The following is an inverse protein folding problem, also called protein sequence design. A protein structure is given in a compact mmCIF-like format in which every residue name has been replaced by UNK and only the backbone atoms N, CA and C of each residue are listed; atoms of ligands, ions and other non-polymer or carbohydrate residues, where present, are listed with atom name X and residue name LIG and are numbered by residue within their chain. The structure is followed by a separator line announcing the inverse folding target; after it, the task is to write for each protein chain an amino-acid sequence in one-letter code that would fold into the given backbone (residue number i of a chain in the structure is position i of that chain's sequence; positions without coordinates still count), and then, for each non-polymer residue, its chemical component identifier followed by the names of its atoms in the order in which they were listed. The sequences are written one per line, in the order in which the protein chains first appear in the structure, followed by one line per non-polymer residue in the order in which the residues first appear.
data_IF_028985421285
#
_entry.id   IF_028985421285
#
_cell.length_a   1.000
_cell.length_b   1.000
_cell.length_c   1.000
_cell.angle_alpha   90.00
_cell.angle_beta   90.00
_cell.angle_gamma   90.00
#
_symmetry.space_group_name_H-M   'P 1'
#
loop_
_entity.id
_entity.type
_entity.pdbx_description
1 polymer ?
#
# COMPACT_ATOMS: atom_id res chain seq x y z
N UNK A 1 7.55 -12.89 -16.44
CA UNK A 1 5.84 -12.37 -16.12
C UNK A 1 5.88 -11.83 -14.61
N UNK A 2 5.85 -10.04 -14.54
CA UNK A 2 5.42 -9.72 -13.02
C UNK A 2 4.69 -10.39 -12.02
N UNK A 3 5.36 -10.11 -10.26
CA UNK A 3 4.66 -10.70 -9.36
C UNK A 3 3.61 -9.30 -9.45
N UNK A 4 3.77 -8.30 -9.68
CA UNK A 4 2.56 -7.33 -9.56
C UNK A 4 3.01 -6.11 -10.87
N UNK A 5 1.34 -5.95 -11.54
CA UNK A 5 0.98 -4.78 -12.18
C UNK A 5 0.04 -3.74 -11.03
N UNK A 6 0.25 -2.76 -11.63
CA UNK A 6 0.08 -1.23 -10.42
C UNK A 6 -0.21 -0.24 -11.27
N UNK A 7 -0.36 0.61 -10.87
CA UNK A 7 -1.24 2.05 -11.54
C UNK A 7 -1.38 2.68 -10.70
N UNK A 8 -1.99 4.49 -11.06
CA UNK A 8 -2.36 5.20 -10.78
C UNK A 8 -3.86 5.50 -10.02
N UNK A 9 -3.93 6.28 -9.16
CA UNK A 9 -5.80 5.88 -8.48
C UNK A 9 -6.25 7.18 -8.05
N UNK A 10 -7.44 7.73 -8.78
CA UNK A 10 -7.78 9.07 -8.74
C UNK A 10 -8.99 8.59 -7.66
N UNK A 11 -9.11 10.69 -6.54
CA UNK A 11 -10.04 10.22 -5.77
C UNK A 11 -11.30 10.91 -6.22
N UNK A 12 -12.58 10.17 -6.03
CA UNK A 12 -14.02 10.86 -6.17
C UNK A 12 -14.68 10.77 -5.05
N UNK A 13 -15.84 11.87 -5.32
CA UNK A 13 -16.73 12.30 -4.38
C UNK A 13 -17.96 10.94 -4.06
N UNK A 14 -18.77 10.97 -3.20
CA UNK A 14 -19.76 10.02 -3.76
C UNK A 14 -20.72 10.06 -4.46
N UNK A 15 -20.44 11.37 -5.90
CA UNK A 15 -21.65 11.35 -7.11
C UNK A 15 -20.43 10.65 -8.29
N UNK A 16 -19.21 10.18 -7.76
CA UNK A 16 -18.43 9.53 -9.02
C UNK A 16 -17.65 10.52 -9.54
N UNK A 17 -18.04 12.18 -9.30
CA UNK A 17 -17.11 13.52 -9.64
C UNK A 17 -15.70 13.48 -9.16
N UNK A 18 -14.60 13.44 -9.92
CA UNK A 18 -13.41 13.78 -9.81
C UNK A 18 -13.05 14.58 -8.98
N UNK A 19 -12.36 14.13 -7.63
CA UNK A 19 -11.43 15.52 -6.68
C UNK A 19 -10.03 15.48 -6.95
N UNK A 20 -9.59 14.84 -7.44
CA UNK A 20 -7.48 14.96 -8.00
C UNK A 20 -7.02 13.25 -7.42
N UNK A 21 -6.00 13.71 -7.86
CA UNK A 21 -4.84 12.36 -8.13
C UNK A 21 -5.18 12.12 -6.37
N UNK A 22 -4.98 10.89 -5.83
CA UNK A 22 -4.97 10.29 -4.67
C UNK A 22 -3.39 10.85 -4.20
N UNK A 23 -3.34 10.75 -2.96
CA UNK A 23 -1.60 12.19 -2.80
C UNK A 23 -0.78 11.06 -2.40
N UNK A 24 -0.77 9.48 -2.46
CA UNK A 24 0.39 9.30 -2.51
C UNK A 24 0.44 8.49 -3.57
N UNK A 25 1.78 8.76 -4.18
CA UNK A 25 1.91 8.02 -5.94
C UNK A 25 2.43 7.43 -6.00
N UNK A 26 2.57 5.86 -6.68
CA UNK A 26 3.22 4.83 -7.43
C UNK A 26 4.19 5.04 -7.68
N UNK A 27 5.52 4.47 -7.19
CA UNK A 27 6.96 5.22 -7.50
C UNK A 27 7.34 4.49 -9.17
N UNK A 28 7.99 4.59 -10.00
CA UNK A 28 8.50 4.32 -10.97
C UNK A 28 8.40 2.92 -11.33
N UNK A 29 9.72 2.15 -9.65
CA UNK A 29 9.81 0.99 -9.66
C UNK A 29 9.28 0.19 -8.03
N UNK A 30 8.62 -0.34 -8.36
CA UNK A 30 7.90 -0.51 -7.27
C UNK A 30 8.48 -2.15 -6.44
N UNK A 31 8.94 -1.47 -4.84
CA UNK A 31 9.73 -3.12 -4.38
C UNK A 31 8.98 -3.01 -3.02
N UNK A 32 9.20 -4.34 -2.58
CA UNK A 32 8.40 -4.29 -1.09
C UNK A 32 9.09 -3.28 -0.21
N UNK A 33 10.43 -2.67 -0.06
CA UNK A 33 10.59 -1.64 0.55
C UNK A 33 10.44 -0.33 -0.01
N UNK A 34 9.23 -0.02 -0.72
CA UNK A 34 8.55 1.11 -1.14
C UNK A 34 7.65 1.63 -0.03
N UNK A 35 7.17 0.43 0.60
CA UNK A 35 5.91 1.20 1.51
C UNK A 35 6.42 1.36 2.92
N UNK A 36 8.10 1.54 2.68
CA UNK A 36 8.18 1.80 3.99
C UNK A 36 8.19 3.48 4.00
N UNK A 37 7.53 4.32 2.93
CA UNK A 37 7.02 5.26 2.72
C UNK A 37 5.61 5.57 2.85
N UNK A 38 5.20 4.20 3.01
CA UNK A 38 3.30 4.57 2.92
C UNK A 38 2.90 3.98 2.24
N UNK A 39 1.59 3.57 2.11
CA UNK A 39 0.73 3.00 0.83
C UNK A 39 0.66 4.00 -0.44
N UNK A 40 2.05 3.43 -0.88
CA UNK A 40 2.13 4.66 -2.10
C UNK A 40 1.31 4.59 -3.69
N UNK A 41 0.93 2.53 -3.79
CA UNK A 41 -0.10 2.37 -4.77
C UNK A 41 -1.41 2.20 -3.72
N UNK A 42 -2.67 1.72 -4.20
CA UNK A 42 -3.56 1.83 -3.68
C UNK A 42 -3.69 0.28 -3.40
N UNK A 43 -4.51 -0.34 -2.94
CA UNK A 43 -4.97 -1.73 -2.49
C UNK A 43 -5.53 -1.74 -4.18
N UNK A 44 -6.03 -1.23 -4.57
CA UNK A 44 -7.31 -1.43 -5.62
C UNK A 44 -7.14 -1.04 -6.79
N UNK A 45 -5.65 -0.54 -6.74
CA UNK A 45 -4.57 -0.52 -8.09
C UNK A 45 -3.51 -1.43 -8.29
N UNK A 46 -3.54 -2.37 -7.38
CA UNK A 46 -2.56 -3.33 -6.91
C UNK A 46 -2.77 -4.84 -7.55
N UNK A 47 -2.59 -5.33 -8.85
CA UNK A 47 -2.65 -6.58 -9.43
C UNK A 47 -1.54 -7.77 -8.67
N UNK A 48 -1.80 -8.13 -7.75
CA UNK A 48 -0.63 -9.89 -8.05
C UNK A 48 -1.42 -10.70 -8.83
N UNK A 49 0.54 -10.98 -9.13
CA UNK A 49 0.53 -12.41 -10.35
C UNK A 49 -0.81 -13.98 -9.60
N UNK A 50 -1.11 -14.58 -10.22
CA UNK A 50 -2.38 -15.73 -9.38
C UNK A 50 -1.62 -16.95 -8.84
N UNK A 51 -0.16 -16.84 -9.06
CA UNK A 51 0.10 -18.26 -7.94
C UNK A 51 0.67 -17.33 -6.51
N UNK A 52 1.01 -16.03 -6.87
CA UNK A 52 1.44 -15.24 -5.28
C UNK A 52 0.19 -14.86 -5.04
N UNK A 53 -1.23 -14.94 -5.56
CA UNK A 53 -2.68 -14.26 -4.79
C UNK A 53 -3.27 -15.80 -3.66
N UNK A 54 -2.88 -17.23 -4.51
CA UNK A 54 -3.51 -18.02 -4.08
C UNK A 54 -2.85 -18.66 -3.03
N UNK A 55 -1.26 -18.38 -2.87
CA UNK A 55 -0.78 -18.70 -1.41
C UNK A 55 -0.65 -17.51 -0.35
N UNK A 56 -1.02 -16.68 -0.61
CA UNK A 56 -0.95 -15.35 0.13
C UNK A 56 -2.30 -14.76 0.81
N UNK A 57 -2.63 -15.70 1.84
CA UNK A 57 -4.19 -15.04 2.22
C UNK A 57 -3.76 -13.85 2.82
N UNK A 58 -4.57 -12.53 3.58
CA UNK A 58 -5.03 -11.86 4.35
C UNK A 58 -4.06 -12.16 5.83
N UNK A 59 -3.79 -11.81 6.29
CA UNK A 59 -3.63 -12.24 8.05
C UNK A 59 -4.83 -11.16 8.97
N UNK A 60 -5.53 -11.88 9.29
CA UNK A 60 -6.66 -11.89 10.12
C UNK A 60 -6.47 -10.83 11.29
N UNK A 61 -5.31 -10.67 12.42
CA UNK A 61 -5.07 -9.93 13.00
C UNK A 61 -5.27 -8.91 13.04
N UNK A 62 -4.69 -7.88 11.55
CA UNK A 62 -4.74 -6.86 11.52
C UNK A 62 -6.19 -6.62 10.56
N UNK A 63 -6.67 -5.59 11.18
CA UNK A 63 -8.36 -5.83 11.21
C UNK A 63 -8.38 -4.50 10.07
N UNK A 64 -7.02 -3.25 10.17
CA UNK A 64 -7.54 -1.97 9.28
C UNK A 64 -6.39 -1.77 8.38
N UNK A 65 -5.36 -2.73 8.61
CA UNK A 65 -4.30 -2.48 7.36
C UNK A 65 -3.70 -4.03 7.01
N UNK A 66 -5.08 -4.94 6.60
CA UNK A 66 -4.38 -5.88 6.54
C UNK A 66 -4.08 -6.12 4.85
N UNK A 67 -4.43 -5.22 4.02
CA UNK A 67 -3.87 -4.77 3.45
C UNK A 67 -2.76 -4.55 2.74
N UNK A 68 -2.35 -3.52 3.46
CA UNK A 68 -0.73 -3.12 3.71
C UNK A 68 0.16 -4.06 3.92
N UNK A 69 0.04 -5.05 4.51
CA UNK A 69 0.87 -6.02 5.37
C UNK A 69 1.00 -7.01 3.77
N UNK A 70 -1.09 -7.46 3.18
CA UNK A 70 -0.78 -8.18 2.23
C UNK A 70 0.36 -7.60 1.27
N UNK A 71 0.43 -6.53 0.83
CA UNK A 71 0.92 -6.42 -0.20
C UNK A 71 2.64 -6.43 0.00
N UNK A 72 3.26 -6.21 1.04
CA UNK A 72 4.48 -6.19 1.57
C UNK A 72 4.83 -7.68 1.19
N UNK A 73 3.95 -8.71 1.59
CA UNK A 73 4.26 -10.54 1.40
C UNK A 73 4.21 -10.34 0.06
N UNK A 74 3.50 -10.22 -0.64
CA UNK A 74 3.32 -10.43 -2.35
C UNK A 74 4.50 -9.92 -3.12
N UNK A 75 5.34 -8.53 -2.43
CA UNK A 75 6.19 -8.01 -3.01
C UNK A 75 7.45 -9.07 -2.86
N UNK A 76 7.52 -9.71 -1.60
CA UNK A 76 8.71 -10.04 -1.23
C UNK A 76 8.48 -11.52 -1.54
N UNK A 77 7.62 -11.99 -1.93
CA UNK A 77 7.46 -13.19 -2.29
C UNK A 77 7.84 -13.67 -3.72
N UNK A 78 7.17 -12.09 -4.52
CA UNK A 78 7.89 -11.97 -5.94
C UNK A 78 9.44 -11.44 -6.11
N UNK A 79 9.94 -10.86 -4.94
CA UNK A 79 11.53 -10.60 -5.22
C UNK A 79 11.97 -11.90 -5.28
N UNK A 80 11.79 -12.95 -3.58
CA UNK A 80 12.50 -14.16 -3.74
C UNK A 80 12.36 -15.10 -5.28
N UNK A 81 11.26 -14.81 -5.90
CA UNK A 81 11.64 -15.66 -7.40
C UNK A 81 11.75 -15.39 -8.43
N UNK A 82 12.40 -13.85 -7.89
CA UNK A 82 12.92 -13.09 -8.89
C UNK A 82 11.75 -12.49 -9.79
N UNK A 83 10.67 -11.85 -9.74
CA UNK A 83 9.80 -11.35 -10.51
C UNK A 83 9.52 -10.32 -10.53
N UNK A 84 9.71 -9.18 -11.42
CA UNK A 84 9.42 -8.37 -11.22
C UNK A 84 8.33 -7.44 -11.25
N UNK A 85 8.56 -6.46 -11.15
CA UNK A 85 7.14 -5.60 -10.88
C UNK A 85 6.53 -4.87 -12.30
N UNK A 86 5.21 -4.25 -12.85
CA UNK A 86 5.35 -3.34 -14.34
C UNK A 86 4.21 -2.34 -13.87
N UNK A 87 4.44 -1.38 -13.36
CA UNK A 87 3.59 0.13 -13.63
C UNK A 87 2.96 0.41 -14.65
N UNK A 88 1.66 0.08 -14.79
CA UNK A 88 1.11 0.13 -15.85
C UNK A 88 0.85 1.96 -16.43
N UNK A 89 1.34 2.56 -16.03
CA UNK A 89 1.07 4.19 -16.73
C UNK A 89 -0.03 4.53 -16.76
N UNK A 90 -0.91 4.26 -16.15
CA UNK A 90 -2.28 4.77 -16.82
C UNK A 90 -3.24 4.47 -14.92
N UNK A 91 -4.33 5.43 -15.14
CA UNK A 91 -5.58 5.06 -13.93
C UNK A 91 -6.01 3.70 -13.85
N UNK A 92 -5.59 3.22 -12.45
CA UNK A 92 -6.84 1.80 -13.27
C UNK A 92 -7.62 2.00 -11.94
N UNK A 93 -7.87 2.52 -11.22
CA UNK A 93 -9.17 2.81 -10.14
C UNK A 93 -9.25 4.27 -9.69
N UNK A 94 -10.69 4.17 -9.72
CA UNK A 94 -11.44 5.59 -8.70
C UNK A 94 -11.49 5.33 -7.02
N UNK A 95 -10.82 6.05 -6.11
CA UNK A 95 -11.14 5.44 -4.81
C UNK A 95 -12.40 6.50 -4.41
N UNK A 96 -13.03 6.10 -3.75
CA UNK A 96 -14.29 6.91 -2.95
C UNK A 96 -13.65 7.66 -1.24
N UNK A 97 -13.22 8.69 -1.84
CA UNK A 97 -12.77 9.95 -0.63
C UNK A 97 -13.71 9.80 0.51
N UNK A 98 -14.30 9.15 1.29
CA UNK A 98 -15.22 8.90 2.19
C UNK A 98 -14.16 9.91 3.70
N UNK A 99 -14.71 10.50 4.48
CA UNK A 99 -13.76 10.93 5.77
C UNK A 99 -13.53 9.63 6.60
N UNK A 100 -12.52 9.47 6.47
CA UNK A 100 -12.53 8.25 7.65
C UNK A 100 -12.46 8.97 9.30
N UNK A 101 -12.84 8.39 9.82
CA UNK A 101 -13.33 8.42 11.30
C UNK A 101 -11.80 8.69 12.37
N UNK A 102 -11.84 9.74 13.00
CA UNK A 102 -10.83 9.68 13.66
C UNK A 102 -10.27 8.68 14.46
N UNK A 103 -11.29 8.08 14.84
CA UNK A 103 -10.83 6.43 15.78
C UNK A 103 -10.26 5.30 14.89
N UNK A 104 -10.60 4.71 13.75
CA UNK A 104 -10.13 3.95 12.85
C UNK A 104 -8.72 4.44 12.76
N UNK A 105 -8.49 5.94 12.09
CA UNK A 105 -7.48 6.45 12.12
C UNK A 105 -6.44 5.99 12.74
N UNK A 106 -6.29 6.16 13.99
CA UNK A 106 -5.40 6.20 14.77
C UNK A 106 -5.33 4.40 14.93
N UNK A 107 -5.90 3.77 14.79
CA UNK A 107 -5.78 2.38 14.63
C UNK A 107 -5.01 1.62 13.88
N UNK A 108 -5.88 1.61 12.67
CA UNK A 108 -5.29 1.92 11.79
C UNK A 108 -3.26 2.28 11.19
N UNK A 109 -2.73 3.53 12.11
CA UNK A 109 -1.56 3.31 12.03
C UNK A 109 -0.83 2.70 13.15
N UNK A 110 -1.23 2.47 14.16
CA UNK A 110 -1.22 1.56 14.87
C UNK A 110 -0.70 0.38 14.23
N UNK A 111 -1.62 -0.14 13.74
CA UNK A 111 -1.10 -1.79 13.04
C UNK A 111 -0.13 -1.33 12.04
N UNK A 112 -0.07 -0.37 11.27
CA UNK A 112 0.73 -0.01 10.13
C UNK A 112 1.88 0.01 10.97
N UNK A 113 2.46 0.43 11.53
CA UNK A 113 3.47 0.65 12.67
C UNK A 113 3.78 -0.50 12.80
N UNK A 114 2.95 -1.65 13.78
CA UNK A 114 3.52 -2.70 13.77
C UNK A 114 3.84 -3.76 12.84
N UNK A 115 3.20 -3.44 11.27
CA UNK A 115 3.57 -4.32 10.20
C UNK A 115 4.79 -3.75 9.75
N UNK A 116 5.07 -2.62 9.96
CA UNK A 116 6.65 -1.76 9.51
C UNK A 116 7.54 -2.36 10.21
N UNK A 117 6.97 -2.43 11.60
CA UNK A 117 8.62 -2.83 12.24
C UNK A 117 8.88 -4.63 12.38
N UNK A 118 8.26 -5.10 11.98
CA UNK A 118 7.99 -6.98 11.81
C UNK A 118 8.61 -6.96 10.04
N UNK A 119 8.32 -6.43 9.00
CA UNK A 119 8.92 -6.23 7.84
C UNK A 119 10.34 -5.71 7.39
N UNK A 120 10.60 -4.33 8.16
CA UNK A 120 11.48 -3.22 8.30
C UNK A 120 12.26 -3.02 9.41
N UNK A 121 11.85 -3.59 10.31
CA UNK A 121 12.81 -3.68 11.73
C UNK A 121 12.41 -2.34 12.52
N UNK A 122 13.03 -2.02 13.08
CA UNK A 122 12.23 -1.41 14.78
C UNK A 122 13.07 0.48 14.01
N UNK A 123 13.97 0.09 13.92
CA UNK A 123 14.87 1.22 13.75
C UNK A 123 14.21 2.17 12.46
N UNK A 124 14.42 1.48 11.27
CA UNK A 124 13.81 1.84 9.80
C UNK A 124 12.22 2.51 10.26
N UNK A 125 11.19 1.59 11.22
CA UNK A 125 9.90 2.33 11.38
C UNK A 125 10.05 3.50 11.82
N UNK A 126 10.90 3.37 12.71
CA UNK A 126 10.83 4.83 14.05
C UNK A 126 10.85 5.88 13.05
N UNK A 127 12.20 5.88 12.13
CA UNK A 127 12.66 6.81 11.05
C UNK A 127 11.76 7.20 10.54
N UNK A 128 11.12 6.32 10.10
CA UNK A 128 9.96 6.82 8.86
C UNK A 128 8.84 7.50 9.10
N UNK A 129 8.92 6.79 10.78
CA UNK A 129 7.04 7.59 11.06
C UNK A 129 7.66 9.04 11.93
N UNK A 130 8.74 9.13 12.00
CA UNK A 130 8.90 10.42 12.14
C UNK A 130 9.04 11.28 11.00
N UNK A 131 9.18 10.93 10.31
CA UNK A 131 9.51 11.25 8.91
C UNK A 131 7.94 11.58 8.11
N UNK A 132 6.91 10.99 8.49
CA UNK A 132 5.98 11.17 8.29
C UNK A 132 5.10 12.27 9.23
N UNK A 133 5.33 12.18 10.19
CA UNK A 133 5.04 13.17 10.99
C UNK A 133 5.74 14.57 10.83
N UNK A 134 7.00 14.53 10.28
CA UNK A 134 7.21 15.60 9.98
C UNK A 134 6.78 16.64 8.39
N UNK A 135 6.56 15.45 7.54
CA UNK A 135 5.81 15.69 6.09
C UNK A 135 4.76 16.32 6.24
N UNK A 136 3.54 15.92 7.49
CA UNK A 136 2.37 16.35 7.33
C UNK A 136 1.92 17.67 7.33
N UNK A 137 1.62 18.31 6.33
CA UNK A 137 0.97 19.50 6.03
C UNK A 137 0.31 19.80 7.10
#
# INVERSE_FOLDING_TARGET
RPAVIFGHTDLVDADEKYIGPRRLSPPEHLSWKSFKHGMLVCHQAFFAHKDLFRTTAYDMKYRFSADFDWCIRILKKGDAKKMGTHHAQCIISDYLNEGMTTQNHKKSLLERFRIMWRHYGGFSTIGHHLWFFVRKP
#
